data_IF_183975652853
#
_entry.id   IF_183975652853
#
_cell.length_a   1.000
_cell.length_b   1.000
_cell.length_c   1.000
_cell.angle_alpha   90.00
_cell.angle_beta   90.00
_cell.angle_gamma   90.00
#
_symmetry.space_group_name_H-M   'P 1'
#
loop_
_entity.id
_entity.type
_entity.pdbx_description
1 polymer ?
#
# COMPACT_ATOMS: atom_id res chain seq x y z
N UNK A 1 19.51 3.95 -31.23
CA UNK A 1 18.59 4.05 -32.71
C UNK A 1 17.25 4.82 -32.15
N UNK A 2 17.31 5.55 -31.33
CA UNK A 2 15.87 6.63 -30.98
C UNK A 2 16.41 7.93 -30.54
N UNK A 3 17.02 7.82 -29.79
CA UNK A 3 17.98 9.24 -29.07
C UNK A 3 19.28 9.13 -28.87
N UNK A 4 19.72 8.75 -30.04
CA UNK A 4 20.94 8.75 -29.98
C UNK A 4 21.98 8.05 -28.28
N UNK A 5 23.35 8.90 -28.39
CA UNK A 5 23.97 8.32 -26.68
C UNK A 5 23.70 9.39 -25.99
N UNK A 6 23.10 8.83 -24.95
CA UNK A 6 22.56 9.96 -23.57
C UNK A 6 24.35 10.31 -22.75
N UNK A 7 24.00 11.39 -22.48
CA UNK A 7 25.24 12.14 -21.07
C UNK A 7 24.78 11.82 -20.10
N UNK A 8 25.60 11.92 -19.08
CA UNK A 8 25.29 11.62 -17.13
C UNK A 8 24.17 10.79 -17.55
N UNK A 9 24.28 9.79 -17.65
CA UNK A 9 23.42 8.46 -17.10
C UNK A 9 24.15 6.96 -16.75
N UNK A 10 23.59 6.24 -15.95
CA UNK A 10 24.30 5.14 -15.62
C UNK A 10 23.12 4.07 -15.76
N UNK A 11 23.67 2.68 -15.82
CA UNK A 11 22.78 1.84 -15.37
C UNK A 11 23.76 0.59 -14.70
N UNK A 12 22.78 0.10 -13.96
CA UNK A 12 23.55 -1.14 -12.85
C UNK A 12 22.39 -2.31 -13.49
N UNK A 13 23.16 -3.45 -13.73
CA UNK A 13 22.53 -4.94 -13.61
C UNK A 13 22.01 -5.26 -11.54
N UNK A 14 21.49 -6.46 -11.77
CA UNK A 14 21.21 -7.02 -10.49
C UNK A 14 21.23 -8.63 -11.69
N UNK A 15 22.12 -8.51 -10.53
CA UNK A 15 22.85 -10.54 -11.15
C UNK A 15 21.86 -11.63 -10.22
N UNK A 16 22.14 -12.83 -10.26
CA UNK A 16 22.16 -13.93 -9.27
C UNK A 16 23.20 -13.78 -8.14
N UNK A 17 23.00 -14.08 -7.01
CA UNK A 17 23.58 -13.66 -5.90
C UNK A 17 23.79 -12.34 -5.60
N UNK A 18 23.59 -11.48 -5.97
CA UNK A 18 23.36 -10.41 -5.52
C UNK A 18 22.29 -10.13 -4.30
N UNK A 19 22.54 -9.03 -3.63
CA UNK A 19 21.15 -8.54 -2.76
C UNK A 19 21.35 -7.12 -2.23
N UNK A 20 21.08 -6.03 -1.58
CA UNK A 20 20.79 -4.79 -1.72
C UNK A 20 21.67 -3.66 -1.02
N UNK A 21 22.25 -4.39 -0.58
CA UNK A 21 24.00 -3.96 -0.02
C UNK A 21 24.29 -3.97 -0.87
N UNK A 22 24.59 -5.14 -2.40
CA UNK A 22 26.08 -4.61 -2.88
C UNK A 22 25.06 -4.05 -4.09
N UNK A 23 23.69 -3.77 -4.33
CA UNK A 23 23.25 -2.74 -5.49
C UNK A 23 23.55 -1.15 -4.43
N UNK A 24 23.38 -0.90 -3.37
CA UNK A 24 23.91 0.34 -2.63
C UNK A 24 25.22 0.87 -3.01
N UNK A 25 26.21 -0.43 -3.03
CA UNK A 25 27.43 -0.50 -3.53
C UNK A 25 27.83 0.21 -5.05
N UNK A 26 27.37 -0.25 -5.42
CA UNK A 26 26.84 -0.23 -7.30
C UNK A 26 26.75 1.43 -7.48
N UNK A 27 25.63 1.53 -6.55
CA UNK A 27 24.62 3.08 -7.25
C UNK A 27 25.72 3.53 -6.80
N UNK A 28 26.07 3.85 -5.54
CA UNK A 28 27.46 5.26 -4.75
C UNK A 28 28.34 4.86 -6.31
N UNK A 29 28.80 3.78 -6.31
CA UNK A 29 30.19 3.81 -7.17
C UNK A 29 30.06 4.76 -7.94
N UNK A 30 28.35 4.38 -9.00
CA UNK A 30 28.02 4.90 -10.20
C UNK A 30 27.97 6.41 -10.24
N UNK A 31 27.76 6.87 -8.85
CA UNK A 31 26.95 7.98 -8.81
C UNK A 31 28.37 9.02 -8.10
N UNK A 32 29.15 8.61 -8.21
CA UNK A 32 30.59 9.30 -8.08
C UNK A 32 31.11 9.63 -9.73
N UNK A 33 30.98 8.80 -10.79
CA UNK A 33 31.01 9.39 -12.28
C UNK A 33 29.79 10.07 -13.02
N UNK A 34 28.92 10.74 -12.08
CA UNK A 34 27.64 11.33 -12.75
C UNK A 34 27.86 12.48 -12.04
N UNK A 35 27.69 13.31 -12.55
CA UNK A 35 26.87 15.36 -12.09
C UNK A 35 25.58 14.69 -11.79
N UNK A 36 25.52 15.03 -10.42
CA UNK A 36 24.52 14.84 -9.30
C UNK A 36 23.91 16.21 -8.84
N UNK A 37 24.65 17.72 -8.90
CA UNK A 37 24.26 19.17 -8.30
C UNK A 37 22.64 18.88 -8.84
N UNK A 38 21.80 19.03 -9.49
CA UNK A 38 20.36 19.05 -10.07
C UNK A 38 19.40 18.26 -9.43
N UNK A 39 20.23 16.68 -9.07
CA UNK A 39 19.41 15.70 -8.50
C UNK A 39 19.39 14.19 -9.14
N UNK A 40 19.16 13.37 -8.81
CA UNK A 40 19.45 12.05 -9.06
C UNK A 40 17.99 11.62 -9.38
N UNK A 41 17.89 11.16 -10.82
CA UNK A 41 16.32 10.15 -10.73
C UNK A 41 16.89 8.87 -10.77
N UNK A 42 16.24 7.70 -9.93
CA UNK A 42 15.86 6.47 -10.06
C UNK A 42 14.78 5.74 -11.18
N UNK A 43 15.54 5.03 -12.39
CA UNK A 43 14.58 4.81 -12.97
C UNK A 43 15.05 3.02 -12.63
N UNK A 44 13.74 1.99 -11.98
CA UNK A 44 14.13 0.59 -11.64
C UNK A 44 12.73 -0.07 -12.17
N UNK A 45 12.71 -1.20 -12.10
CA UNK A 45 12.04 -2.12 -12.90
C UNK A 45 10.42 -2.34 -12.07
N UNK A 46 10.80 -2.83 -10.18
CA UNK A 46 9.53 -3.19 -9.55
C UNK A 46 9.50 -2.27 -8.64
N UNK A 47 8.65 -2.10 -7.81
CA UNK A 47 8.39 -1.71 -6.35
C UNK A 47 8.75 -2.91 -5.31
N UNK A 48 9.30 -2.16 -4.73
CA UNK A 48 10.01 -3.49 -3.30
C UNK A 48 10.71 -4.30 -3.72
N UNK A 49 11.24 -3.99 -4.79
CA UNK A 49 12.45 -5.31 -5.08
C UNK A 49 13.72 -4.75 -4.65
N UNK A 50 14.65 -5.64 -4.43
CA UNK A 50 15.95 -5.08 -4.40
C UNK A 50 16.78 -3.91 -5.06
N UNK A 51 16.67 -3.80 -6.66
CA UNK A 51 17.06 -2.65 -6.69
C UNK A 51 16.03 -0.97 -5.92
N UNK A 52 15.12 -1.25 -6.02
CA UNK A 52 13.85 0.03 -5.33
C UNK A 52 14.13 -0.19 -4.39
N UNK A 53 14.71 -0.73 -3.36
CA UNK A 53 14.93 -0.73 -1.44
C UNK A 53 16.27 0.09 -1.89
N UNK A 54 17.25 -0.44 -2.53
CA UNK A 54 18.50 -0.13 -2.49
C UNK A 54 18.40 1.43 -2.92
N UNK A 55 18.08 1.76 -4.35
CA UNK A 55 17.65 3.13 -4.46
C UNK A 55 16.72 4.28 -3.69
N UNK A 56 15.80 3.36 -3.31
CA UNK A 56 15.47 4.49 -2.12
C UNK A 56 15.78 4.70 -0.73
N UNK A 57 16.68 3.73 -0.13
CA UNK A 57 17.62 4.12 0.91
C UNK A 57 18.54 5.52 0.61
N UNK A 58 18.65 5.70 -0.77
CA UNK A 58 19.98 6.69 -1.09
C UNK A 58 19.54 7.71 -1.03
N UNK A 59 17.77 7.55 -1.63
CA UNK A 59 17.13 8.85 -1.84
C UNK A 59 16.98 9.43 -0.87
N UNK A 60 16.34 8.58 0.28
CA UNK A 60 14.94 9.53 1.09
C UNK A 60 15.42 10.18 2.00
N UNK A 61 17.21 10.61 1.94
CA UNK A 61 17.44 11.53 2.93
C UNK A 61 17.94 12.83 2.22
N UNK A 62 17.50 12.95 0.84
CA UNK A 62 17.84 13.74 -0.28
C UNK A 62 17.08 14.68 -0.93
N UNK A 63 16.96 15.81 -1.27
CA UNK A 63 15.54 16.89 -1.61
C UNK A 63 15.41 16.58 -2.90
N UNK A 64 16.77 16.10 -3.64
CA UNK A 64 16.51 16.06 -5.07
C UNK A 64 16.88 14.72 -5.65
N UNK A 65 16.65 13.96 -5.07
CA UNK A 65 16.37 12.44 -5.20
C UNK A 65 15.67 11.72 -5.56
N UNK A 66 14.61 10.54 -5.91
CA UNK A 66 14.12 9.99 -6.52
C UNK A 66 13.57 9.02 -7.23
N UNK A 67 13.02 8.08 -6.75
CA UNK A 67 12.57 6.76 -7.61
C UNK A 67 11.86 6.34 -8.29
N UNK A 68 11.62 6.19 -9.18
CA UNK A 68 10.62 5.64 -10.30
C UNK A 68 10.33 4.52 -10.61
N UNK A 69 9.58 3.60 -10.44
CA UNK A 69 9.34 2.44 -10.99
C UNK A 69 8.73 1.89 -11.78
N UNK A 70 8.76 0.88 -12.99
CA UNK A 70 7.65 0.64 -14.01
C UNK A 70 8.89 0.90 -15.20
N UNK A 71 9.90 0.53 -15.13
CA UNK A 71 10.84 1.69 -16.44
C UNK A 71 10.80 1.02 -17.87
N UNK A 72 9.70 1.93 -18.60
CA UNK A 72 9.64 1.51 -20.17
C UNK A 72 10.10 2.47 -21.22
N UNK A 73 10.07 2.05 -22.45
CA UNK A 73 10.91 2.82 -23.16
C UNK A 73 9.85 3.92 -23.21
N UNK A 74 8.93 4.20 -23.72
CA UNK A 74 8.52 5.64 -23.89
C UNK A 74 8.77 6.58 -22.50
N UNK A 75 8.88 6.32 -21.06
CA UNK A 75 9.30 6.79 -19.83
C UNK A 75 10.68 7.18 -19.86
N UNK A 76 11.51 6.06 -20.64
CA UNK A 76 12.94 6.23 -20.70
C UNK A 76 13.25 7.57 -21.70
N UNK A 77 12.19 7.24 -23.14
CA UNK A 77 12.51 8.21 -24.38
C UNK A 77 12.24 9.59 -24.05
N UNK A 78 11.28 10.08 -23.47
CA UNK A 78 10.72 11.36 -23.06
C UNK A 78 11.41 11.95 -22.02
N UNK A 79 11.98 11.17 -20.66
CA UNK A 79 12.49 11.72 -19.46
C UNK A 79 14.00 12.47 -20.33
N UNK A 80 14.49 11.36 -21.27
CA UNK A 80 15.76 12.02 -21.81
C UNK A 80 15.28 13.04 -22.75
N UNK A 81 14.63 13.28 -23.40
CA UNK A 81 14.32 14.54 -24.18
C UNK A 81 13.99 15.58 -23.19
N UNK A 82 13.04 15.31 -22.20
CA UNK A 82 13.03 16.60 -21.38
C UNK A 82 14.04 16.53 -20.63
N UNK A 83 14.57 16.22 -20.29
CA UNK A 83 16.09 16.81 -19.79
C UNK A 83 16.99 17.79 -21.14
N UNK A 84 16.94 17.11 -21.66
CA UNK A 84 17.74 18.39 -22.70
C UNK A 84 17.02 19.58 -22.77
N UNK A 85 16.04 20.24 -22.19
CA UNK A 85 15.16 21.46 -22.17
C UNK A 85 15.27 21.93 -20.60
N UNK A 86 15.87 21.30 -19.96
CA UNK A 86 16.45 21.69 -18.28
C UNK A 86 15.41 21.90 -17.87
N UNK A 87 14.19 21.04 -17.38
CA UNK A 87 12.78 21.03 -16.56
C UNK A 87 13.44 20.94 -14.91
N UNK A 88 12.72 21.51 -13.98
CA UNK A 88 12.71 21.45 -12.62
C UNK A 88 13.10 19.78 -12.50
N UNK A 89 13.61 19.63 -11.05
CA UNK A 89 14.05 18.14 -11.00
C UNK A 89 12.25 17.18 -10.72
N UNK A 90 11.39 18.32 -10.21
CA UNK A 90 9.79 17.60 -9.81
C UNK A 90 9.39 17.58 -11.54
N UNK A 91 9.31 18.59 -12.15
CA UNK A 91 9.15 18.78 -13.50
C UNK A 91 8.93 17.31 -13.89
N UNK A 92 10.85 16.41 -14.37
CA UNK A 92 11.05 15.49 -15.16
C UNK A 92 10.92 14.61 -14.28
N UNK A 93 10.49 14.22 -12.74
CA UNK A 93 9.64 13.14 -12.14
C UNK A 93 8.85 13.11 -12.67
N UNK A 94 7.76 14.21 -13.26
CA UNK A 94 6.03 13.88 -13.56
C UNK A 94 6.23 13.71 -14.64
N UNK A 95 7.19 14.20 -15.87
CA UNK A 95 7.52 13.34 -17.05
C UNK A 95 7.65 12.06 -17.28
N UNK A 96 8.55 11.49 -16.25
CA UNK A 96 8.98 9.92 -16.65
C UNK A 96 7.72 9.14 -15.95
N UNK A 97 6.56 9.52 -14.93
CA UNK A 97 5.62 9.17 -13.98
C UNK A 97 4.32 9.24 -15.46
N UNK A 98 4.52 10.09 -16.09
CA UNK A 98 2.87 10.61 -16.91
C UNK A 98 3.31 9.68 -18.17
N UNK A 99 4.90 9.70 -18.75
CA UNK A 99 4.57 8.80 -20.07
C UNK A 99 5.04 7.26 -19.70
N UNK A 100 5.64 7.20 -18.49
CA UNK A 100 5.68 5.66 -18.29
C UNK A 100 4.12 4.92 -17.84
N UNK A 101 3.28 5.68 -17.77
CA UNK A 101 2.06 5.25 -18.03
C UNK A 101 1.23 5.20 -19.21
N UNK A 102 1.47 6.43 -19.98
CA UNK A 102 0.57 6.58 -21.08
C UNK A 102 1.77 5.66 -21.89
N UNK A 103 2.83 5.04 -21.97
CA UNK A 103 3.22 4.70 -22.73
C UNK A 103 2.66 2.51 -22.77
N UNK A 104 1.95 2.58 -21.70
CA UNK A 104 1.46 1.15 -21.59
C UNK A 104 -0.23 0.61 -21.92
N UNK A 105 -0.08 0.59 -23.43
CA UNK A 105 -1.18 0.41 -24.54
C UNK A 105 -1.34 -0.90 -24.35
N UNK A 106 -2.75 -1.40 -24.46
CA UNK A 106 -3.17 -2.97 -25.01
C UNK A 106 -3.73 -2.65 -26.21
N UNK A 107 -3.64 -3.32 -27.51
CA UNK A 107 -4.21 -3.23 -28.63
C UNK A 107 -5.59 -3.48 -28.80
N UNK A 108 -6.41 -4.88 -28.06
CA UNK A 108 -7.52 -5.54 -28.24
C UNK A 108 -7.96 -5.00 -26.80
N UNK A 109 -7.26 -4.99 -25.85
CA UNK A 109 -8.08 -4.92 -24.63
C UNK A 109 -8.73 -3.04 -24.61
N UNK A 110 -10.19 -2.98 -23.99
CA UNK A 110 -10.82 -1.73 -23.58
C UNK A 110 -9.69 -0.65 -23.67
N UNK A 111 -9.64 0.32 -23.49
CA UNK A 111 -9.16 1.53 -23.02
C UNK A 111 -9.72 1.00 -21.58
N UNK A 112 -9.14 1.03 -20.85
CA UNK A 112 -9.69 1.59 -19.34
C UNK A 112 -9.21 3.28 -19.10
N UNK A 113 -10.51 3.82 -19.57
CA UNK A 113 -10.16 5.03 -19.09
C UNK A 113 -9.35 5.64 -17.89
N UNK A 114 -7.99 6.24 -18.22
CA UNK A 114 -7.65 6.63 -17.02
C UNK A 114 -8.34 7.95 -16.63
N UNK A 115 -9.41 7.93 -15.98
CA UNK A 115 -9.28 9.45 -14.99
C UNK A 115 -8.40 10.04 -14.78
N UNK A 116 -7.17 10.38 -15.76
CA UNK A 116 -6.73 12.00 -15.57
C UNK A 116 -7.89 12.94 -14.60
N UNK A 117 -7.41 13.26 -13.59
CA UNK A 117 -8.03 14.23 -13.05
C UNK A 117 -8.22 15.15 -14.08
N UNK A 118 -8.99 15.64 -14.84
CA UNK A 118 -8.68 17.30 -15.52
C UNK A 118 -9.09 17.92 -14.30
N UNK A 119 -8.11 19.10 -14.66
CA UNK A 119 -8.15 19.86 -13.88
C UNK A 119 -9.50 20.57 -13.75
N UNK A 120 -10.20 20.20 -12.76
CA UNK A 120 -11.18 20.57 -12.71
C UNK A 120 -10.84 22.23 -11.97
N UNK A 121 -11.59 23.04 -12.60
CA UNK A 121 -11.54 24.42 -11.86
C UNK A 121 -11.51 24.26 -10.42
N UNK A 122 -10.90 25.26 -9.54
CA UNK A 122 -10.57 25.02 -7.99
C UNK A 122 -12.17 24.66 -7.17
N UNK A 123 -12.12 23.34 -7.22
CA UNK A 123 -13.41 23.07 -6.08
C UNK A 123 -13.74 24.31 -5.72
N UNK A 124 -14.79 25.49 -4.97
CA UNK A 124 -14.66 26.03 -4.32
C UNK A 124 -14.55 25.62 -3.00
N UNK A 125 -13.63 26.38 -2.30
CA UNK A 125 -12.96 26.23 -0.55
C UNK A 125 -14.47 25.32 -0.15
N UNK A 126 -14.48 24.75 0.71
CA UNK A 126 -16.17 24.53 0.80
C UNK A 126 -16.33 25.30 2.23
N UNK A 127 -17.31 26.48 1.68
CA UNK A 127 -17.85 27.56 2.44
C UNK A 127 -18.39 26.68 3.43
N UNK A 128 -18.90 26.76 4.60
CA UNK A 128 -19.80 26.58 6.17
C UNK A 128 -20.20 25.39 6.19
N UNK A 129 -19.53 24.71 7.03
CA UNK A 129 -20.51 23.36 7.62
C UNK A 129 -21.74 23.74 7.52
N UNK A 130 -22.46 22.70 6.67
CA UNK A 130 -24.15 22.83 7.39
C UNK A 130 -24.37 22.12 8.84
N UNK A 131 -25.09 23.01 9.99
CA UNK A 131 -25.37 22.85 11.04
C UNK A 131 -25.29 21.04 11.54
N UNK A 132 -23.97 21.19 12.21
CA UNK A 132 -24.15 19.42 12.69
C UNK A 132 -25.36 18.93 13.59
N UNK A 133 -25.51 18.06 12.72
CA UNK A 133 -27.01 17.22 13.25
C UNK A 133 -26.53 16.72 14.75
N UNK A 134 -27.03 17.14 15.66
CA UNK A 134 -26.64 16.37 16.63
C UNK A 134 -26.17 15.18 16.95
N UNK A 135 -25.24 14.76 16.99
CA UNK A 135 -24.55 13.11 17.03
C UNK A 135 -25.01 12.70 18.48
N UNK A 136 -25.86 11.44 18.07
CA UNK A 136 -26.66 10.11 18.97
C UNK A 136 -25.02 9.64 19.61
N UNK A 137 -25.48 8.75 20.91
CA UNK A 137 -24.00 8.43 21.58
C UNK A 137 -23.83 7.01 20.84
N UNK A 138 -24.59 6.59 19.79
CA UNK A 138 -24.49 5.18 19.10
C UNK A 138 -23.87 5.73 17.62
N UNK A 139 -23.78 7.15 17.51
CA UNK A 139 -22.85 7.47 16.17
C UNK A 139 -21.59 7.19 16.11
N UNK A 140 -21.15 5.26 15.95
CA UNK A 140 -19.59 5.10 15.97
C UNK A 140 -19.48 4.97 14.46
N UNK A 141 -17.93 4.78 14.13
CA UNK A 141 -17.55 4.85 12.85
C UNK A 141 -18.02 3.09 12.04
N UNK A 142 -18.22 3.29 11.06
CA UNK A 142 -18.75 2.48 10.14
C UNK A 142 -17.73 1.55 9.24
N UNK A 143 -17.37 0.16 9.92
CA UNK A 143 -16.88 -0.48 9.32
C UNK A 143 -17.10 -1.39 7.90
N UNK A 144 -16.67 -0.95 7.05
CA UNK A 144 -16.62 -1.69 5.79
C UNK A 144 -15.93 -3.00 5.17
N UNK A 145 -14.69 -3.40 5.84
CA UNK A 145 -14.17 -4.33 5.70
C UNK A 145 -12.97 -4.28 6.90
N UNK A 146 -12.96 -5.60 7.89
CA UNK A 146 -12.10 -5.53 8.61
C UNK A 146 -11.11 -6.96 8.12
N UNK A 147 -9.53 -6.50 7.97
CA UNK A 147 -9.18 -7.53 6.82
C UNK A 147 -7.63 -8.03 7.70
N UNK A 148 -6.94 -8.80 7.66
CA UNK A 148 -6.13 -9.43 8.06
C UNK A 148 -4.62 -9.81 6.72
N UNK A 149 -4.01 -9.21 6.37
CA UNK A 149 -3.12 -9.33 5.79
C UNK A 149 -1.34 -8.27 5.86
N UNK A 150 -0.43 -9.56 6.08
CA UNK A 150 0.91 -9.11 7.13
C UNK A 150 1.05 -7.72 5.76
N UNK A 151 1.40 -7.88 4.30
CA UNK A 151 1.56 -6.86 3.55
C UNK A 151 0.66 -5.21 3.83
N UNK A 152 -0.07 -5.19 4.55
CA UNK A 152 -0.64 -4.26 4.48
C UNK A 152 -1.76 -3.11 3.21
N UNK A 153 -1.33 -1.86 3.01
CA UNK A 153 -1.65 -1.56 2.13
C UNK A 153 -0.60 -1.91 0.81
N UNK A 154 -0.91 -2.73 -0.20
CA UNK A 154 0.23 -2.96 -1.05
C UNK A 154 -1.14 -3.64 -2.19
N UNK A 155 -0.07 -3.21 -3.14
CA UNK A 155 -0.72 -3.53 -4.60
C UNK A 155 -1.63 -3.36 -5.45
N UNK A 156 -2.32 -3.68 -6.11
CA UNK A 156 -4.01 -3.76 -6.81
C UNK A 156 -4.52 -4.22 -5.82
N UNK A 157 -4.41 -5.10 -4.67
CA UNK A 157 -5.41 -5.68 -4.08
C UNK A 157 -6.43 -4.38 -3.29
N UNK A 158 -5.50 -3.62 -2.20
CA UNK A 158 -5.78 -2.62 -1.78
C UNK A 158 -6.75 -1.39 -2.50
N UNK A 159 -6.13 -1.06 -3.80
CA UNK A 159 -7.16 -0.50 -4.85
C UNK A 159 -8.57 -1.16 -5.01
N UNK A 160 -8.65 -2.47 -5.05
CA UNK A 160 -10.03 -3.39 -5.50
C UNK A 160 -10.52 -3.48 -4.05
N UNK A 161 -9.93 -3.73 -3.01
CA UNK A 161 -11.16 -3.54 -1.87
C UNK A 161 -11.58 -2.45 -1.52
N UNK A 162 -10.70 -1.26 -1.73
CA UNK A 162 -11.63 0.01 -1.09
C UNK A 162 -12.72 0.62 -2.39
N UNK A 163 -12.58 -0.01 -3.58
CA UNK A 163 -13.60 0.41 -4.57
C UNK A 163 -14.94 -0.31 -4.14
N UNK A 164 -14.45 -1.78 -3.86
CA UNK A 164 -15.88 -2.71 -3.88
C UNK A 164 -16.51 -2.00 -2.92
N UNK A 165 -15.85 -1.89 -1.58
CA UNK A 165 -16.09 -2.09 -0.24
C UNK A 165 -16.71 -0.11 0.11
N UNK A 166 -16.27 -0.09 -0.98
CA UNK A 166 -16.63 1.86 -0.94
C UNK A 166 -15.92 2.86 0.29
N UNK A 167 -15.04 2.30 0.40
CA UNK A 167 -14.37 2.77 1.98
C UNK A 167 -13.51 3.96 1.36
N UNK A 168 -13.43 5.35 2.21
CA UNK A 168 -12.76 6.59 2.40
C UNK A 168 -11.66 6.83 3.08
N UNK A 169 -11.38 5.97 4.04
CA UNK A 169 -9.97 5.95 4.81
C UNK A 169 -10.16 4.52 5.06
N UNK A 170 -8.87 3.99 5.11
CA UNK A 170 -7.93 3.14 5.10
C UNK A 170 -7.24 3.24 6.86
N UNK A 171 -7.62 2.15 7.56
CA UNK A 171 -6.76 2.21 9.21
C UNK A 171 -5.80 1.08 9.28
N UNK A 172 -4.79 0.91 9.43
CA UNK A 172 -3.64 0.31 9.50
C UNK A 172 -3.76 0.35 11.44
N UNK A 173 -4.09 -0.89 11.85
CA UNK A 173 -3.91 -1.15 13.23
C UNK A 173 -2.98 -2.24 14.01
N UNK A 174 -2.10 -1.35 14.34
CA UNK A 174 -0.74 -2.64 14.65
C UNK A 174 0.59 -1.64 15.56
N UNK A 175 0.34 -1.92 16.81
CA UNK A 175 1.34 -1.24 17.33
C UNK A 175 2.55 -1.57 17.50
N UNK A 176 2.94 -2.30 16.59
CA UNK A 176 4.64 -2.40 16.49
C UNK A 176 4.69 -1.30 14.78
N UNK A 177 3.58 -1.39 13.97
CA UNK A 177 3.98 -0.30 12.62
C UNK A 177 3.37 1.33 13.23
N UNK A 178 2.56 1.18 14.20
CA UNK A 178 2.28 2.55 14.77
C UNK A 178 3.63 2.98 15.57
N UNK A 179 4.61 2.31 16.16
CA UNK A 179 5.67 2.72 16.53
C UNK A 179 7.26 2.71 15.40
N UNK A 180 6.85 2.48 14.47
CA UNK A 180 7.85 2.49 13.37
C UNK A 180 7.31 3.58 11.96
N UNK A 181 7.87 4.73 12.91
CA UNK A 181 7.91 5.74 11.46
C UNK A 181 8.31 5.86 10.10
N UNK A 182 9.08 5.08 9.72
CA UNK A 182 8.99 4.76 8.24
C UNK A 182 8.07 4.01 7.62
N UNK A 183 7.98 3.03 8.62
CA UNK A 183 6.60 1.95 7.74
C UNK A 183 5.39 2.97 7.74
N UNK A 184 5.31 4.15 8.74
CA UNK A 184 4.20 4.46 8.81
C UNK A 184 4.25 5.34 7.45
N UNK A 185 5.13 6.24 7.38
CA UNK A 185 4.88 7.11 5.99
C UNK A 185 4.93 6.06 4.98
N UNK A 186 5.67 5.34 4.83
CA UNK A 186 5.96 4.73 3.55
C UNK A 186 3.80 4.52 2.90
N UNK A 187 3.46 3.08 4.09
CA UNK A 187 2.29 2.77 3.87
C UNK A 187 0.96 4.26 3.72
N UNK A 188 1.35 5.38 4.21
CA UNK A 188 0.37 6.52 4.11
C UNK A 188 0.43 6.91 2.56
N UNK A 189 1.56 6.68 1.83
CA UNK A 189 1.95 7.78 0.59
C UNK A 189 1.52 6.51 -0.81
N UNK A 190 1.37 5.10 -0.24
CA UNK A 190 0.69 4.36 -1.08
C UNK A 190 -0.72 3.53 -0.76
N UNK A 191 -1.31 4.77 -0.31
CA UNK A 191 -3.01 4.71 -0.14
C UNK A 191 -3.51 4.89 -1.39
N UNK A 192 -4.44 4.34 -1.90
CA UNK A 192 -5.34 4.59 -3.13
C UNK A 192 -5.65 5.72 -3.31
N UNK A 193 -6.13 6.27 -4.34
CA UNK A 193 -6.38 7.90 -4.71
C UNK A 193 -7.61 7.82 -4.58
N UNK A 194 -7.94 8.73 -3.37
CA UNK A 194 -9.16 9.54 -3.32
C UNK A 194 -9.60 8.34 -1.75
N UNK A 195 -8.96 8.04 -0.92
CA UNK A 195 -8.62 7.46 0.17
C UNK A 195 -7.73 8.05 1.09
N UNK A 196 -7.46 8.11 2.57
CA UNK A 196 -7.30 8.61 3.15
C UNK A 196 -6.47 7.28 4.06
N UNK A 197 -4.94 7.47 4.24
CA UNK A 197 -4.72 5.95 5.19
C UNK A 197 -4.03 6.69 6.42
N UNK A 198 -4.41 6.19 7.39
CA UNK A 198 -3.62 6.49 8.73
C UNK A 198 -3.07 4.77 9.40
N UNK A 199 -1.86 5.00 10.55
CA UNK A 199 -1.49 3.84 11.12
C UNK A 199 -1.85 4.28 12.50
N UNK A 200 -2.48 3.54 13.42
CA UNK A 200 -2.63 4.03 14.28
C UNK A 200 -2.37 2.31 15.84
N UNK A 201 -1.63 2.66 16.80
CA UNK A 201 -2.03 1.25 17.90
C UNK A 201 -3.58 0.81 18.06
N UNK A 202 -3.41 -0.28 19.00
CA UNK A 202 -4.86 -0.61 19.17
C UNK A 202 -5.81 -0.26 20.03
N UNK A 203 -5.49 1.03 21.06
CA UNK A 203 -5.88 1.91 22.08
C UNK A 203 -6.51 2.45 21.24
N UNK A 204 -5.89 3.52 20.36
CA UNK A 204 -5.96 4.54 19.79
C UNK A 204 -7.07 4.44 18.74
N UNK A 205 -7.43 2.72 18.18
CA UNK A 205 -8.39 2.69 16.64
C UNK A 205 -9.55 2.62 17.67
N UNK A 206 -9.42 1.78 19.09
CA UNK A 206 -10.79 1.68 19.94
C UNK A 206 -11.03 3.26 19.92
N UNK A 207 -10.31 4.12 20.58
CA UNK A 207 -10.66 5.76 20.47
C UNK A 207 -11.15 6.16 19.33
N UNK A 208 -10.80 5.70 18.43
CA UNK A 208 -10.96 6.54 17.16
C UNK A 208 -12.42 6.23 16.74
N UNK A 209 -12.63 4.83 17.07
CA UNK A 209 -13.73 4.14 16.62
C UNK A 209 -15.21 4.44 17.31
N UNK A 210 -15.11 4.95 18.37
CA UNK A 210 -15.75 5.57 19.82
C UNK A 210 -16.21 7.02 19.38
N UNK A 211 -15.36 7.92 18.91
CA UNK A 211 -14.72 9.48 18.14
C UNK A 211 -16.67 9.93 17.55
N UNK A 212 -17.61 10.20 18.06
CA UNK A 212 -18.59 10.78 16.92
C UNK A 212 -18.63 11.68 15.67
N UNK A 213 -16.88 11.87 16.01
CA UNK A 213 -16.75 13.20 14.93
C UNK A 213 -16.12 12.22 13.40
N UNK A 214 -16.25 10.83 13.37
CA UNK A 214 -16.02 9.43 12.38
C UNK A 214 -17.34 8.60 12.03
N UNK A 215 -18.33 9.07 12.45
CA UNK A 215 -19.93 8.25 12.60
C UNK A 215 -20.23 8.03 10.90
N UNK A 216 -19.81 9.46 9.70
CA UNK A 216 -20.07 9.55 9.07
C UNK A 216 -18.60 8.40 8.01
N UNK A 217 -17.75 8.14 8.42
CA UNK A 217 -16.99 7.28 7.92
C UNK A 217 -17.21 6.05 7.52
N UNK A 218 -16.42 5.35 6.03
CA UNK A 218 -16.61 4.40 6.08
C UNK A 218 -15.33 3.65 5.73
N UNK A 219 -15.05 2.45 6.78
CA UNK A 219 -13.61 2.67 6.91
C UNK A 219 -13.12 0.91 6.69
N UNK A 220 -11.74 0.73 5.82
CA UNK A 220 -11.59 -0.59 6.10
C UNK A 220 -10.18 -0.91 7.29
N UNK A 221 -10.30 -1.43 8.23
CA UNK A 221 -9.44 -1.72 9.06
C UNK A 221 -8.59 -2.79 8.61
N UNK A 222 -7.04 -2.75 8.83
CA UNK A 222 -6.09 -3.59 8.05
C UNK A 222 -5.44 -4.04 9.33
N UNK A 223 -5.05 -5.34 9.38
CA UNK A 223 -4.53 -5.95 10.78
C UNK A 223 -3.25 -7.28 9.99
N UNK A 224 -2.05 -7.14 10.96
CA UNK A 224 -1.39 -8.41 10.48
C UNK A 224 -1.63 -9.19 11.20
N UNK A 225 -2.48 -9.18 11.97
CA UNK A 225 -2.43 -10.79 12.99
C UNK A 225 -3.95 -10.84 13.04
N UNK A 226 -4.56 -11.86 13.87
CA UNK A 226 -5.80 -11.83 14.07
C UNK A 226 -5.49 -11.66 16.11
N UNK A 227 -5.09 -11.43 16.48
CA UNK A 227 -4.39 -10.95 18.02
C UNK A 227 -5.19 -10.07 18.01
N UNK A 228 -4.79 -8.86 16.91
CA UNK A 228 -5.18 -7.85 17.36
C UNK A 228 -6.54 -7.68 16.94
N UNK A 229 -7.07 -7.65 16.07
CA UNK A 229 -8.38 -7.99 15.86
C UNK A 229 -9.59 -8.14 16.91
N UNK A 230 -9.01 -10.35 17.75
CA UNK A 230 -9.07 -9.74 19.34
C UNK A 230 -9.66 -8.38 20.50
N UNK A 231 -8.62 -8.16 19.99
CA UNK A 231 -7.97 -7.15 21.00
C UNK A 231 -9.22 -5.74 20.75
N UNK A 232 -9.57 -5.84 19.73
CA UNK A 232 -10.13 -4.88 19.14
C UNK A 232 -11.82 -4.93 19.25
N UNK A 233 -12.03 -5.97 19.28
CA UNK A 233 -13.69 -6.71 19.74
C UNK A 233 -13.79 -6.87 20.97
N UNK A 234 -12.75 -6.73 22.11
CA UNK A 234 -12.64 -6.91 23.20
C UNK A 234 -12.76 -5.66 23.84
N UNK A 235 -12.23 -4.55 22.97
CA UNK A 235 -12.47 -3.13 23.56
C UNK A 235 -13.63 -2.78 22.98
N UNK A 236 -14.60 -3.38 22.76
CA UNK A 236 -15.97 -3.06 21.89
C UNK A 236 -16.19 -2.44 20.66
N UNK A 237 -15.26 -2.45 19.79
CA UNK A 237 -15.68 -2.64 18.32
C UNK A 237 -16.34 -3.59 17.74
N UNK A 238 -17.83 -3.08 17.22
CA UNK A 238 -18.28 -4.09 16.14
C UNK A 238 -17.45 -4.72 15.06
N UNK A 239 -17.30 -5.73 15.05
CA UNK A 239 -16.78 -6.02 13.87
C UNK A 239 -17.48 -7.69 13.89
N UNK A 240 -18.44 -7.80 12.49
CA UNK A 240 -19.09 -8.82 12.06
C UNK A 240 -18.67 -9.91 11.15
N UNK A 241 -17.81 -9.06 10.59
CA UNK A 241 -16.73 -10.04 9.60
C UNK A 241 -15.22 -10.01 9.43
N UNK A 242 -14.40 -10.87 9.26
CA UNK A 242 -13.37 -11.14 9.30
C UNK A 242 -12.58 -11.95 7.91
N UNK A 243 -11.87 -11.05 7.38
CA UNK A 243 -11.12 -10.72 5.45
C UNK A 243 -9.78 -11.44 5.97
N UNK A 244 -9.93 -12.97 5.97
CA UNK A 244 -8.43 -13.42 5.84
C UNK A 244 -7.60 -13.36 4.25
N UNK A 245 -6.37 -12.15 3.89
CA UNK A 245 -6.37 -11.60 3.06
C UNK A 245 -4.93 -12.78 2.27
N UNK A 246 -4.02 -12.55 3.80
CA UNK A 246 -2.42 -13.06 3.23
C UNK A 246 -2.12 -12.93 4.81
N UNK A 247 -1.45 -14.38 5.65
CA UNK A 247 -0.48 -14.46 6.73
C UNK A 247 0.61 -15.04 5.96
N UNK A 248 1.97 -14.42 6.20
CA UNK A 248 3.41 -15.08 5.15
C UNK A 248 3.11 -16.37 6.75
N UNK A 249 3.78 -17.33 5.65
CA UNK A 249 4.63 -18.27 6.11
C UNK A 249 6.10 -17.61 6.94
N UNK A 250 6.03 -18.20 8.17
CA UNK A 250 7.69 -18.42 9.19
C UNK A 250 7.76 -19.42 9.82
N UNK A 251 8.99 -19.54 10.30
CA UNK A 251 9.61 -20.75 10.84
C UNK A 251 8.41 -20.97 12.39
N UNK A 252 7.73 -21.96 12.54
CA UNK A 252 7.06 -22.40 13.50
C UNK A 252 5.41 -22.52 13.41
N UNK A 253 5.04 -21.43 11.87
CA UNK A 253 3.89 -21.91 11.27
C UNK A 253 3.62 -22.76 10.47
N UNK A 254 2.09 -23.60 10.53
CA UNK A 254 1.52 -24.16 9.55
C UNK A 254 0.81 -23.40 8.43
N UNK A 255 1.26 -24.01 6.64
CA UNK A 255 0.51 -23.75 5.91
C UNK A 255 -0.77 -24.33 5.79
N UNK A 256 -1.91 -23.09 5.90
CA UNK A 256 -3.47 -23.90 5.62
C UNK A 256 -3.84 -23.50 4.19
N UNK A 257 -3.48 -22.84 3.11
CA UNK A 257 -3.77 -22.68 1.92
C UNK A 257 -2.69 -22.06 1.59
N UNK A 258 -2.68 -21.58 0.17
CA UNK A 258 -1.38 -20.73 -0.64
C UNK A 258 -1.37 -19.75 -0.41
N UNK A 259 -2.16 -18.59 0.71
CA UNK A 259 -1.79 -17.20 0.78
C UNK A 259 -1.78 -17.75 2.33
N UNK A 260 -2.18 -18.81 3.26
CA UNK A 260 -2.24 -18.33 4.56
C UNK A 260 -1.86 -19.34 5.46
N UNK A 261 -0.61 -18.71 6.49
CA UNK A 261 -0.20 -19.39 7.38
C UNK A 261 -0.39 -19.28 8.97
N UNK A 262 -0.88 -20.33 9.91
CA UNK A 262 -0.66 -19.88 10.96
C UNK A 262 -0.55 -20.63 12.33
N UNK A 263 0.14 -19.94 13.61
CA UNK A 263 0.37 -20.70 14.81
C UNK A 263 -0.30 -21.21 15.32
N UNK A 264 -0.05 -21.50 16.80
CA UNK A 264 -1.36 -21.89 17.64
C UNK A 264 -2.05 -20.99 18.40
N UNK A 265 -1.43 -19.84 18.03
CA UNK A 265 -1.40 -18.54 19.08
C UNK A 265 -2.64 -17.81 18.31
N UNK A 266 -2.41 -17.96 16.74
CA UNK A 266 -3.87 -17.52 15.71
C UNK A 266 -4.77 -18.25 15.38
N UNK A 267 -4.64 -19.36 15.93
CA UNK A 267 -5.58 -20.55 16.14
C UNK A 267 -6.89 -20.41 17.38
N UNK A 268 -6.15 -19.73 18.41
CA UNK A 268 -6.56 -19.50 19.40
C UNK A 268 -7.38 -18.04 19.41
N UNK A 269 -6.69 -17.21 18.42
CA UNK A 269 -8.00 -15.94 18.32
C UNK A 269 -8.92 -16.15 17.08
N UNK A 270 -8.16 -16.57 16.01
CA UNK A 270 -9.52 -17.21 15.44
C UNK A 270 -10.60 -17.63 16.67
N UNK A 271 -10.46 -19.03 17.00
CA UNK A 271 -11.46 -19.75 18.32
C UNK A 271 -12.29 -18.58 18.46
N UNK A 272 -11.06 -17.79 19.52
CA UNK A 272 -12.35 -16.52 20.08
C UNK A 272 -12.92 -15.53 18.94
N UNK A 273 -12.66 -15.40 18.18
CA UNK A 273 -13.75 -14.59 17.11
C UNK A 273 -14.70 -15.45 16.52
N UNK A 274 -14.74 -16.65 15.90
CA UNK A 274 -15.51 -17.38 16.28
C UNK A 274 -16.73 -17.97 17.52
N UNK A 275 -16.10 -17.97 18.42
CA UNK A 275 -16.94 -17.76 19.65
C UNK A 275 -18.05 -16.56 20.34
N UNK A 276 -17.46 -15.57 19.42
CA UNK A 276 -18.09 -14.40 19.53
C UNK A 276 -19.69 -14.28 17.91
N UNK A 277 -19.34 -15.41 16.98
CA UNK A 277 -19.97 -15.16 16.24
C UNK A 277 -19.60 -14.43 15.05
N UNK A 278 -18.73 -14.17 14.69
CA UNK A 278 -17.67 -13.53 13.84
C UNK A 278 -17.58 -14.48 12.59
N UNK A 279 -18.13 -13.94 11.54
CA UNK A 279 -17.77 -14.51 10.47
C UNK A 279 -16.19 -14.43 9.49
N UNK A 280 -15.41 -15.76 9.72
CA UNK A 280 -14.26 -15.96 9.26
C UNK A 280 -14.16 -16.39 8.05
N UNK A 281 -13.72 -15.55 6.91
CA UNK A 281 -13.55 -15.83 5.32
C UNK A 281 -11.83 -15.78 4.97
N UNK A 282 -12.11 -16.77 4.10
CA UNK A 282 -10.30 -16.51 3.70
C UNK A 282 -10.45 -16.56 2.34
N UNK A 283 -10.21 -15.77 1.70
CA UNK A 283 -9.91 -14.70 0.11
C UNK A 283 -8.91 -13.68 0.17
N UNK A 284 -8.08 -13.97 -0.74
CA UNK A 284 -7.13 -12.90 -1.46
C UNK A 284 -7.73 -11.62 -2.24
N UNK A 285 -8.45 -11.96 -3.51
CA UNK A 285 -8.97 -10.94 -3.99
C UNK A 285 -10.35 -11.48 -3.34
N UNK A 286 -11.73 -10.61 -4.43
CA UNK A 286 -12.90 -10.52 -3.81
C UNK A 286 -13.05 -11.18 -5.23
N UNK A 287 -13.05 -11.58 -6.02
CA UNK A 287 -13.12 -12.78 -6.87
C UNK A 287 -12.88 -13.89 -6.80
N UNK A 288 -12.52 -14.82 -5.91
CA UNK A 288 -11.82 -15.58 -5.50
C UNK A 288 -13.09 -16.56 -4.42
N UNK A 289 -13.21 -17.74 -4.78
CA UNK A 289 -14.10 -17.76 -4.04
C UNK A 289 -13.86 -18.08 -2.33
N UNK A 290 -14.99 -17.77 -2.09
CA UNK A 290 -14.69 -17.86 -0.16
C UNK A 290 -14.64 -19.15 0.73
N UNK A 291 -13.98 -19.35 1.67
CA UNK A 291 -13.43 -20.26 2.46
C UNK A 291 -13.57 -19.85 3.53
N UNK A 292 -14.35 -20.88 4.50
CA UNK A 292 -14.46 -20.33 5.90
C UNK A 292 -12.90 -20.85 6.68
N UNK A 293 -12.76 -20.20 7.50
CA UNK A 293 -11.31 -20.14 8.09
C UNK A 293 -11.10 -21.67 9.20
N UNK A 294 -12.34 -21.53 9.82
CA UNK A 294 -12.66 -23.02 10.64
C UNK A 294 -12.61 -24.05 10.65
N UNK A 295 -13.34 -24.60 9.10
CA UNK A 295 -13.22 -25.62 7.65
C UNK A 295 -11.60 -25.92 7.59
N UNK A 296 -10.82 -24.58 7.62
CA UNK A 296 -9.25 -25.10 7.31
C UNK A 296 -8.84 -25.73 8.24
N UNK A 297 -8.63 -24.89 9.55
CA UNK A 297 -8.14 -25.63 10.84
C UNK A 297 -9.03 -26.89 11.27
N UNK A 298 -9.84 -26.94 11.45
CA UNK A 298 -10.59 -28.24 11.55
C UNK A 298 -10.07 -29.61 10.73
N UNK A 299 -9.15 -29.60 9.55
CA UNK A 299 -8.53 -30.26 8.40
C UNK A 299 -6.97 -30.65 9.33
N UNK A 300 -6.36 -29.58 10.16
CA UNK A 300 -5.09 -29.24 10.08
C UNK A 300 -5.25 -30.48 11.71
N UNK A 301 -5.97 -30.38 12.14
CA UNK A 301 -6.34 -31.26 13.90
C UNK A 301 -7.05 -32.59 13.50
N UNK A 302 -7.10 -33.27 12.12
CA UNK A 302 -7.08 -34.49 11.70
C UNK A 302 -6.01 -35.42 10.96
#
# INVERSE_FOLDING_TARGET
MILGEQSNVAYIDFVPGENAETLIEKYNDRLTGLDTSKGVLFLVDTWGGSPFNAASRIAIDKENYEVVTGVNIPMLAETFMARDDEPSFAELVAVAVETGREGVKALKAPDVKSDKPETQPAAPVPTAKAPAVALGPNDHMKIGLARIDDRLIHGQVATRWTKETNVNRIIVVSDEVAADKMRKTLLTQVAPPGVTAHVVDVEKAIRVYNNPKYANDRVMLLFTNPTDVVRLVEGGVDIKSVNIGGMAFRQGKTQVNNAVSIDEKDIEAFNKLNARGIELEVRKVSSDSRLKMMDLISKLNK
#
